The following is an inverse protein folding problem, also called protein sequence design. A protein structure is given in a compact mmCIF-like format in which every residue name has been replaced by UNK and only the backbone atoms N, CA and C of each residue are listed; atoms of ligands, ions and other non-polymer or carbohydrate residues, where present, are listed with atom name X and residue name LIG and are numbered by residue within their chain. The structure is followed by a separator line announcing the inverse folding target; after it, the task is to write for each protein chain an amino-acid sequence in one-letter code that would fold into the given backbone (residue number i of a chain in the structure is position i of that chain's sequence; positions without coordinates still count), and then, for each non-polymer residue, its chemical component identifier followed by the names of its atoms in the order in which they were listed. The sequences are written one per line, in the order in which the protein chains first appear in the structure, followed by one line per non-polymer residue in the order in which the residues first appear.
data_IF_323820210192
#
_entry.id   IF_323820210192
#
_cell.length_a   1.000
_cell.length_b   1.000
_cell.length_c   1.000
_cell.angle_alpha   90.00
_cell.angle_beta   90.00
_cell.angle_gamma   90.00
#
_symmetry.space_group_name_H-M   'P 1'
#
loop_
_entity.id
_entity.type
_entity.pdbx_description
1 polymer ?
#
# COMPACT_ATOMS: atom_id res chain seq x y z
N UNK A 1 -0.59 -17.12 -10.47
CA UNK A 1 1.54 -17.01 -10.29
C UNK A 1 1.74 -16.62 -11.66
N UNK A 2 2.11 -15.31 -12.07
CA UNK A 2 2.59 -15.05 -13.12
C UNK A 2 4.58 -13.67 -13.02
N UNK A 3 4.67 -13.79 -14.13
CA UNK A 3 6.31 -12.95 -14.19
C UNK A 3 5.78 -11.96 -15.02
N UNK A 4 5.96 -10.75 -14.56
CA UNK A 4 6.13 -9.61 -14.85
C UNK A 4 7.42 -9.01 -15.72
N UNK A 5 7.47 -9.58 -16.98
CA UNK A 5 8.42 -9.68 -17.45
C UNK A 5 9.29 -8.09 -17.85
N UNK A 6 8.73 -6.97 -18.15
CA UNK A 6 9.62 -5.87 -17.68
C UNK A 6 10.26 -5.73 -16.79
N UNK A 7 10.22 -6.44 -15.52
CA UNK A 7 10.53 -6.63 -14.21
C UNK A 7 11.47 -7.59 -13.80
N UNK A 8 11.19 -8.66 -14.36
CA UNK A 8 11.32 -10.05 -14.17
C UNK A 8 11.21 -10.67 -12.81
N UNK A 9 9.88 -9.82 -12.24
CA UNK A 9 9.47 -10.41 -11.19
C UNK A 9 8.67 -11.09 -10.93
N UNK A 10 8.60 -12.22 -10.12
CA UNK A 10 7.39 -13.54 -10.02
C UNK A 10 6.77 -12.91 -8.88
N UNK A 11 5.53 -13.18 -9.33
CA UNK A 11 4.47 -12.60 -8.43
C UNK A 11 3.82 -14.06 -8.12
N UNK A 12 3.42 -14.28 -7.18
CA UNK A 12 2.13 -15.64 -6.50
C UNK A 12 1.55 -14.89 -5.47
N UNK A 13 0.07 -14.87 -5.62
CA UNK A 13 -1.03 -14.79 -4.72
C UNK A 13 -1.76 -15.94 -4.17
N UNK A 14 -2.14 -15.91 -2.90
CA UNK A 14 -3.07 -16.03 -1.97
C UNK A 14 -3.81 -15.93 -1.41
N UNK A 15 -5.04 -16.34 -1.00
CA UNK A 15 -5.96 -15.31 0.23
C UNK A 15 -6.54 -16.38 1.63
N UNK A 16 -6.72 -16.10 2.36
CA UNK A 16 -7.93 -16.40 3.59
C UNK A 16 -9.20 -15.55 3.29
N UNK A 17 -9.90 -15.72 4.44
CA UNK A 17 -11.06 -14.75 3.70
C UNK A 17 -11.16 -13.30 3.97
N UNK A 18 -10.27 -12.60 4.73
CA UNK A 18 -10.30 -11.08 4.90
C UNK A 18 -8.70 -10.74 4.64
N UNK A 19 -7.54 -11.42 4.09
CA UNK A 19 -5.83 -11.37 4.29
C UNK A 19 -5.88 -11.86 2.66
N UNK A 20 -5.39 -10.57 1.84
CA UNK A 20 -3.92 -11.15 0.97
C UNK A 20 -2.91 -11.43 1.06
N UNK A 21 -2.23 -12.78 0.61
CA UNK A 21 -0.70 -12.68 0.58
C UNK A 21 -0.46 -13.14 -0.76
N UNK A 22 0.82 -12.09 -0.98
CA UNK A 22 1.55 -11.88 -1.51
C UNK A 22 2.81 -12.67 -1.50
N UNK A 23 3.64 -13.70 -2.72
CA UNK A 23 5.53 -13.62 -2.70
C UNK A 23 5.88 -13.29 -4.06
N UNK A 24 6.62 -12.44 -4.11
CA UNK A 24 7.28 -11.50 -4.80
C UNK A 24 9.16 -12.13 -4.60
N UNK A 25 9.31 -12.82 -6.01
CA UNK A 25 10.72 -12.97 -6.24
C UNK A 25 11.10 -11.73 -7.02
N UNK A 26 12.43 -11.18 -6.69
CA UNK A 26 13.09 -10.52 -7.81
C UNK A 26 13.80 -10.48 -8.10
N UNK A 27 14.81 -10.22 -9.18
CA UNK A 27 16.07 -10.94 -9.70
C UNK A 27 16.89 -10.20 -9.03
N UNK A 28 17.68 -11.02 -9.12
CA UNK A 28 19.26 -10.76 -7.85
C UNK A 28 19.64 -9.76 -8.21
N UNK A 29 20.46 -8.93 -7.29
CA UNK A 29 21.26 -7.71 -7.57
C UNK A 29 20.49 -6.22 -7.92
N UNK A 30 18.88 -6.51 -8.32
CA UNK A 30 18.07 -5.36 -8.32
C UNK A 30 17.29 -4.72 -7.15
N UNK A 31 16.76 -3.54 -7.59
CA UNK A 31 15.83 -2.92 -5.78
C UNK A 31 14.59 -3.72 -6.08
N UNK A 32 14.07 -3.97 -5.11
CA UNK A 32 12.66 -4.51 -4.82
C UNK A 32 11.99 -3.44 -4.19
N UNK A 33 11.36 -3.22 -4.96
CA UNK A 33 10.48 -1.82 -4.60
C UNK A 33 8.70 -2.34 -4.89
N UNK A 34 7.71 -2.07 -3.71
CA UNK A 34 6.53 -2.46 -3.75
C UNK A 34 5.68 -0.72 -3.63
N UNK A 35 5.08 -0.63 -4.90
CA UNK A 35 4.37 0.65 -4.75
C UNK A 35 2.22 0.06 -4.48
N UNK A 36 1.84 0.95 -4.12
CA UNK A 36 0.45 0.94 -3.38
C UNK A 36 -0.09 2.31 -4.15
N UNK A 37 -0.76 1.71 -5.06
CA UNK A 37 -1.38 3.36 -5.69
C UNK A 37 -2.88 3.27 -5.26
N UNK A 38 -3.69 4.52 -5.04
CA UNK A 38 -4.56 4.63 -4.41
C UNK A 38 -5.83 5.55 -5.16
N UNK A 39 -4.93 5.47 -6.62
CA UNK A 39 -5.80 6.39 -7.26
C UNK A 39 -6.52 5.80 -8.50
N UNK A 40 -5.70 4.76 -8.85
CA UNK A 40 -6.15 3.59 -9.85
C UNK A 40 -7.76 2.76 -9.14
N UNK A 41 -8.68 2.91 -10.25
CA UNK A 41 -10.07 2.18 -9.62
C UNK A 41 -10.81 1.48 -10.92
N UNK A 42 -11.32 0.32 -10.76
CA UNK A 42 -12.29 0.01 -11.69
C UNK A 42 -12.96 0.86 -12.34
N UNK A 43 -13.01 1.12 -13.82
CA UNK A 43 -14.03 2.13 -14.33
C UNK A 43 -14.03 3.69 -13.50
N UNK A 44 -12.58 3.98 -13.68
CA UNK A 44 -11.85 5.14 -13.00
C UNK A 44 -12.33 6.50 -13.70
N UNK A 45 -12.61 7.60 -13.09
CA UNK A 45 -13.03 8.87 -13.69
C UNK A 45 -12.49 9.84 -12.79
N UNK A 46 -12.21 11.03 -13.09
CA UNK A 46 -11.84 12.46 -12.11
C UNK A 46 -12.67 12.72 -11.16
N UNK A 47 -12.26 12.56 -9.99
CA UNK A 47 -13.21 12.37 -8.45
C UNK A 47 -13.80 11.47 -7.85
N UNK A 48 -13.26 10.50 -8.33
CA UNK A 48 -14.00 9.34 -8.01
C UNK A 48 -13.61 8.99 -6.48
N UNK A 49 -12.37 9.10 -6.25
CA UNK A 49 -11.61 9.09 -4.96
C UNK A 49 -11.84 10.09 -4.72
N UNK A 50 -13.10 9.97 -3.21
CA UNK A 50 -13.41 11.66 -2.68
C UNK A 50 -12.13 11.96 -1.82
N UNK A 51 -11.65 10.86 -0.72
CA UNK A 51 -10.86 10.92 -0.51
C UNK A 51 -9.73 9.89 0.13
N UNK A 52 -8.74 9.41 0.95
CA UNK A 52 -7.98 8.77 0.61
C UNK A 52 -6.73 9.25 2.01
N UNK A 53 -6.19 8.19 2.78
CA UNK A 53 -5.31 7.82 3.84
C UNK A 53 -4.28 6.80 3.38
N UNK A 54 -2.94 7.64 3.13
CA UNK A 54 -1.80 6.45 3.37
C UNK A 54 -0.89 6.76 4.18
N UNK A 55 -0.25 5.99 5.95
CA UNK A 55 0.41 5.96 6.49
C UNK A 55 1.47 4.72 6.68
N UNK A 56 2.54 4.69 6.53
CA UNK A 56 3.68 4.69 8.17
C UNK A 56 3.82 4.36 9.23
N UNK A 57 3.72 3.53 9.59
CA UNK A 57 3.54 3.19 11.03
C UNK A 57 4.88 3.29 11.71
N UNK A 58 5.19 3.26 13.12
CA UNK A 58 6.63 3.00 13.57
C UNK A 58 7.33 1.46 13.44
N UNK A 59 5.78 0.78 13.34
CA UNK A 59 6.36 -0.89 13.75
C UNK A 59 6.85 -1.50 12.31
N UNK A 60 6.54 -0.49 10.72
CA UNK A 60 6.58 -0.54 9.96
C UNK A 60 5.29 -1.17 9.73
N UNK A 61 3.95 -1.61 9.88
CA UNK A 61 2.62 -1.58 9.09
C UNK A 61 2.41 -0.37 8.80
N UNK A 62 1.92 -0.67 7.25
CA UNK A 62 1.73 0.17 6.78
C UNK A 62 -0.19 0.06 6.19
N UNK A 63 -1.23 1.18 6.45
CA UNK A 63 -2.10 1.43 6.56
C UNK A 63 -2.60 2.54 5.67
N UNK A 64 -3.72 2.16 5.37
CA UNK A 64 -5.00 3.68 4.79
C UNK A 64 -6.27 3.35 4.43
N UNK A 65 -6.67 4.04 4.36
CA UNK A 65 -8.17 4.20 3.66
C UNK A 65 -8.36 4.95 2.52
N UNK A 66 -9.33 4.06 1.37
CA UNK A 66 -10.25 4.43 0.57
C UNK A 66 -12.15 5.05 0.43
N UNK A 67 -12.36 6.41 0.51
CA UNK A 67 -13.55 6.50 0.21
C UNK A 67 -13.83 6.98 -1.59
N UNK A 68 -14.70 5.99 -1.72
CA UNK A 68 -15.02 6.33 -3.57
C UNK A 68 -16.77 6.69 -3.72
N UNK A 69 -16.78 7.31 -4.80
CA UNK A 69 -17.90 7.47 -5.53
C UNK A 69 -18.24 6.45 -6.40
N UNK A 70 -19.12 5.35 -6.35
CA UNK A 70 -19.49 5.04 -7.58
C UNK A 70 -20.89 4.13 -7.53
N UNK A 71 -20.89 2.54 -8.06
CA UNK A 71 -22.03 2.32 -8.32
C UNK A 71 -22.27 1.95 -6.66
N UNK A 72 -21.75 1.42 -5.35
CA UNK A 72 -21.85 2.07 -4.04
C UNK A 72 -21.45 3.41 -3.49
N UNK A 73 -22.23 4.41 -3.62
CA UNK A 73 -21.32 5.64 -3.41
C UNK A 73 -21.14 5.80 -1.56
N UNK A 74 -20.44 6.62 -1.34
CA UNK A 74 -19.73 6.85 -0.09
C UNK A 74 -19.02 5.41 0.48
N UNK A 75 -18.80 4.60 -0.30
CA UNK A 75 -18.10 3.18 0.31
C UNK A 75 -16.99 3.37 0.37
N UNK A 76 -16.37 3.34 1.45
CA UNK A 76 -15.10 3.14 2.47
C UNK A 76 -14.29 1.57 2.34
N UNK A 77 -13.41 1.80 2.12
CA UNK A 77 -12.12 0.67 2.66
C UNK A 77 -10.94 0.79 3.44
N UNK A 78 -10.96 0.42 4.51
CA UNK A 78 -9.96 0.22 5.36
C UNK A 78 -8.89 -0.95 4.81
N UNK A 79 -7.57 -0.83 5.19
CA UNK A 79 -6.43 -2.13 4.27
C UNK A 79 -5.12 -1.32 5.50
N UNK A 80 -5.04 -2.97 5.77
CA UNK A 80 -3.65 -3.00 6.96
C UNK A 80 -2.48 -3.77 6.07
N UNK A 81 -1.35 -3.38 5.95
CA UNK A 81 -0.39 -3.85 5.15
C UNK A 81 0.92 -4.36 5.89
N UNK A 82 1.53 -5.61 5.50
CA UNK A 82 3.01 -5.66 6.59
C UNK A 82 3.74 -6.66 5.96
N UNK A 83 5.15 -6.38 5.77
CA UNK A 83 6.27 -7.26 5.15
C UNK A 83 7.46 -8.04 5.49
N UNK A 84 7.29 -9.09 4.91
CA UNK A 84 8.11 -9.89 5.69
C UNK A 84 9.81 -9.52 5.93
N UNK A 85 10.31 -8.00 4.97
CA UNK A 85 11.73 -7.82 4.81
C UNK A 85 11.65 -6.33 5.66
N UNK A 86 12.37 -5.95 6.75
CA UNK A 86 12.43 -4.34 6.91
C UNK A 86 12.73 -3.26 5.67
N UNK A 87 12.01 -2.19 5.66
CA UNK A 87 12.11 -1.09 4.50
C UNK A 87 12.58 -0.85 5.02
N UNK A 88 13.94 -0.65 3.64
CA UNK A 88 15.23 0.42 3.61
C UNK A 88 14.86 1.88 3.43
N UNK A 89 13.34 2.15 2.61
CA UNK A 89 13.03 3.62 2.53
C UNK A 89 11.75 3.40 1.95
N UNK A 90 10.78 4.58 2.45
CA UNK A 90 9.67 4.70 1.45
C UNK A 90 9.56 6.16 1.27
N UNK A 91 8.45 6.36 -0.07
CA UNK A 91 8.10 7.48 -0.44
C UNK A 91 6.57 8.10 -0.01
N UNK A 92 6.13 8.67 0.21
CA UNK A 92 4.44 8.82 0.24
C UNK A 92 4.26 10.15 -0.77
N UNK A 93 3.64 10.02 -2.24
CA UNK A 93 2.94 10.85 -3.16
C UNK A 93 1.79 11.45 -2.78
N UNK A 94 1.36 12.43 -2.77
CA UNK A 94 0.42 13.08 -3.65
C UNK A 94 0.73 13.92 -4.65
N UNK A 95 -0.24 13.09 -6.10
CA UNK A 95 0.25 13.58 -6.97
C UNK A 95 -1.33 14.48 -7.66
N UNK A 96 -2.05 15.26 -6.42
CA UNK A 96 -3.47 15.26 -7.24
C UNK A 96 -3.12 17.19 -7.57
N UNK A 97 -3.28 17.72 -8.65
CA UNK A 97 -2.92 18.79 -9.64
C UNK A 97 -4.31 19.90 -9.24
N UNK A 98 -3.94 20.79 -9.95
CA UNK A 98 -4.93 22.70 -9.35
C UNK A 98 -5.41 22.20 -7.93
N UNK A 99 -5.22 21.98 -6.84
CA UNK A 99 -5.54 22.18 -5.63
C UNK A 99 -5.61 23.58 -5.21
N UNK A 100 -6.22 24.25 -5.50
CA UNK A 100 -6.45 25.88 -5.25
C UNK A 100 -6.15 26.30 -3.81
N UNK A 101 -6.01 25.43 -2.84
CA UNK A 101 -6.21 25.67 -1.29
C UNK A 101 -4.58 25.16 -1.07
N UNK A 102 -3.55 25.73 -1.32
CA UNK A 102 -1.70 25.15 -0.29
C UNK A 102 -2.20 25.06 1.04
N UNK A 103 -2.85 25.61 1.53
CA UNK A 103 -2.30 25.86 3.39
C UNK A 103 -1.00 26.04 3.68
N UNK A 104 -0.98 25.28 4.52
CA UNK A 104 0.84 25.63 5.09
C UNK A 104 0.86 24.18 5.20
N UNK A 105 2.67 24.09 5.39
CA UNK A 105 3.51 23.00 4.62
C UNK A 105 2.85 22.26 6.18
N UNK A 106 2.80 20.86 5.59
CA UNK A 106 2.94 20.10 6.59
C UNK A 106 4.54 19.45 6.99
N UNK A 107 4.40 18.83 8.32
CA UNK A 107 5.91 18.18 8.39
C UNK A 107 6.29 17.21 7.46
N UNK A 108 7.63 17.26 7.42
CA UNK A 108 8.24 16.94 5.68
C UNK A 108 7.62 16.98 4.24
N UNK A 109 6.85 18.42 4.43
CA UNK A 109 6.48 18.94 3.23
C UNK A 109 7.46 18.67 1.75
N UNK A 110 8.57 18.57 1.97
CA UNK A 110 9.77 18.55 0.71
C UNK A 110 9.93 17.67 0.46
N UNK A 111 10.10 16.47 1.53
CA UNK A 111 10.38 15.54 1.46
C UNK A 111 9.51 14.16 1.54
N UNK A 112 9.02 13.30 0.66
CA UNK A 112 8.23 12.48 0.36
C UNK A 112 8.96 11.55 1.88
N UNK A 113 10.17 11.11 1.41
CA UNK A 113 10.66 10.03 2.06
C UNK A 113 10.51 9.96 3.58
N UNK A 114 10.45 11.62 4.29
CA UNK A 114 10.18 11.54 5.74
C UNK A 114 8.61 11.70 6.36
N UNK A 115 7.84 11.56 5.38
CA UNK A 115 6.31 11.29 5.58
C UNK A 115 5.44 10.41 6.54
N UNK A 116 5.40 10.37 7.10
CA UNK A 116 4.76 9.63 8.04
C UNK A 116 3.15 9.15 7.56
N UNK A 117 2.60 10.25 6.52
CA UNK A 117 1.20 9.91 6.53
C UNK A 117 1.08 11.00 5.19
N UNK A 118 0.12 10.14 4.43
CA UNK A 118 -0.16 11.57 3.31
C UNK A 118 -2.10 11.44 3.49
N UNK A 119 -2.80 11.97 2.81
CA UNK A 119 -4.08 12.27 2.99
C UNK A 119 -4.41 13.08 1.88
N UNK A 120 -5.21 12.92 1.04
CA UNK A 120 -5.85 13.59 -0.29
C UNK A 120 -6.51 12.54 -1.23
N UNK A 121 -6.63 12.78 -2.56
CA UNK A 121 -7.17 12.47 -3.52
C UNK A 121 -6.42 11.25 -4.62
N UNK A 122 -4.87 11.49 -4.32
CA UNK A 122 -4.00 10.78 -5.56
C UNK A 122 -2.64 10.84 -5.11
N UNK A 123 -2.80 9.70 -4.17
CA UNK A 123 -1.79 9.07 -3.35
C UNK A 123 -1.23 8.15 -4.05
N UNK A 124 -0.38 8.04 -3.86
CA UNK A 124 0.97 7.00 -4.55
C UNK A 124 2.01 6.54 -3.23
N UNK A 125 1.97 5.21 -3.04
CA UNK A 125 3.14 5.17 -1.77
C UNK A 125 4.31 3.78 -2.80
N UNK A 126 5.75 4.46 -2.12
CA UNK A 126 6.72 3.24 -2.76
C UNK A 126 7.03 3.16 -1.44
N UNK A 127 7.33 1.69 -1.50
CA UNK A 127 8.19 0.79 -0.74
C UNK A 127 9.54 0.47 -1.26
N UNK A 128 10.73 0.36 -0.34
CA UNK A 128 11.75 -0.27 -1.10
C UNK A 128 12.39 -0.98 0.00
N UNK A 129 12.84 -2.08 -0.14
CA UNK A 129 13.46 -3.28 0.43
C UNK A 129 15.16 -2.89 0.07
N UNK A 130 15.67 -2.30 -0.79
CA UNK A 130 17.16 -2.48 -1.31
C UNK A 130 16.90 -3.85 -2.13
N UNK A 131 18.40 -4.43 -1.59
CA UNK A 131 18.61 -5.74 -2.72
C UNK A 131 17.62 -6.74 -1.60
N UNK A 132 16.43 -7.48 -2.04
CA UNK A 132 15.62 -8.24 -1.02
C UNK A 132 16.60 -9.62 -1.08
N UNK A 133 17.62 -9.54 -1.75
CA UNK A 133 18.11 -11.14 -1.98
C UNK A 133 17.52 -12.12 -2.72
N UNK A 134 18.08 -13.28 -2.09
CA UNK A 134 17.81 -14.69 -2.00
C UNK A 134 16.55 -14.91 -1.92
N UNK A 135 15.92 -14.61 -0.96
CA UNK A 135 14.33 -14.63 -0.01
C UNK A 135 13.60 -14.18 -1.05
N UNK A 136 12.12 -14.63 -1.30
CA UNK A 136 11.14 -13.30 -2.05
C UNK A 136 10.61 -13.06 -0.90
N UNK A 137 10.20 -11.97 -1.01
CA UNK A 137 9.36 -11.05 -0.30
C UNK A 137 7.67 -11.42 -0.24
N UNK A 138 7.54 -11.76 1.01
CA UNK A 138 6.33 -11.88 1.09
C UNK A 138 5.51 -10.76 1.89
N UNK A 139 4.21 -10.61 1.40
CA UNK A 139 3.50 -9.37 1.56
C UNK A 139 2.06 -9.84 2.10
N UNK A 140 1.82 -9.84 3.54
CA UNK A 140 0.31 -9.42 3.80
C UNK A 140 -0.34 -8.64 3.82
N UNK A 141 -1.55 -8.25 3.53
CA UNK A 141 -2.23 -7.56 3.23
C UNK A 141 -4.28 -7.82 3.94
N UNK A 142 -5.03 -6.67 4.68
CA UNK A 142 -5.53 -7.31 5.33
C UNK A 142 -6.60 -6.07 4.35
N UNK A 143 -8.10 -6.31 4.70
CA UNK A 143 -9.29 -5.56 4.43
C UNK A 143 -9.74 -4.86 5.44
N UNK A 144 -11.02 -4.27 5.46
CA UNK A 144 -12.08 -3.76 6.73
C UNK A 144 -13.05 -2.79 6.09
N UNK A 145 -14.25 -3.02 6.27
CA UNK A 145 -14.95 -1.88 6.04
C UNK A 145 -15.51 -0.98 6.64
N UNK A 146 -14.90 -1.00 7.94
CA UNK A 146 -14.88 -0.45 9.74
C UNK A 146 -13.78 0.43 9.84
N UNK A 147 -12.59 0.06 9.82
CA UNK A 147 -11.65 0.86 10.17
C UNK A 147 -9.89 0.50 9.92
N UNK A 148 -9.18 1.43 10.51
CA UNK A 148 -7.63 0.31 9.98
C UNK A 148 -6.99 -0.59 11.33
N UNK A 149 -7.70 -0.42 12.72
CA UNK A 149 -7.73 -1.00 13.61
C UNK A 149 -8.65 -2.82 13.28
N UNK A 150 -9.37 -2.63 12.57
CA UNK A 150 -10.24 -3.74 12.37
C UNK A 150 -9.24 -4.58 11.31
N UNK A 151 -8.83 -3.71 10.05
CA UNK A 151 -8.40 -4.60 9.24
C UNK A 151 -6.39 -4.97 10.00
N UNK A 152 -6.15 -4.43 10.98
CA UNK A 152 -4.60 -4.80 11.90
C UNK A 152 -5.40 -6.23 12.21
N UNK A 153 -6.55 -6.26 12.99
CA UNK A 153 -6.65 -7.48 13.76
C UNK A 153 -7.33 -8.83 12.86
N UNK A 154 -7.73 -8.31 11.88
CA UNK A 154 -7.56 -9.12 10.81
C UNK A 154 -6.60 -9.42 10.52
N UNK A 155 -5.59 -8.98 10.14
CA UNK A 155 -4.31 -9.99 9.45
C UNK A 155 -3.31 -10.48 11.01
N UNK A 156 -3.77 -10.23 11.96
CA UNK A 156 -3.41 -10.90 13.05
C UNK A 156 -4.20 -12.21 13.75
N UNK A 157 -5.35 -11.95 13.13
CA UNK A 157 -5.81 -13.10 13.33
C UNK A 157 -6.03 -14.56 12.22
N UNK A 158 -5.72 -14.25 11.08
CA UNK A 158 -5.79 -15.17 9.93
C UNK A 158 -4.50 -15.36 9.27
N UNK A 159 -3.36 -14.56 9.40
CA UNK A 159 -2.24 -14.66 9.17
C UNK A 159 -1.06 -14.14 9.77
N UNK A 160 -0.99 -15.06 11.11
CA UNK A 160 -0.27 -14.34 12.20
C UNK A 160 1.78 -14.35 11.16
N UNK A 161 2.25 -15.38 10.78
CA UNK A 161 3.43 -15.77 10.39
C UNK A 161 3.50 -15.53 8.50
N UNK A 162 4.59 -15.34 8.23
CA UNK A 162 5.02 -14.74 6.81
C UNK A 162 4.95 -16.04 5.73
N UNK A 163 4.47 -17.33 6.32
CA UNK A 163 4.75 -18.63 5.57
C UNK A 163 3.75 -18.48 4.50
N UNK A 164 3.75 -18.89 3.16
CA UNK A 164 3.11 -19.01 1.85
C UNK A 164 2.07 -20.21 1.57
N UNK A 165 2.81 -20.55 2.10
CA UNK A 165 2.83 -22.22 1.59
C UNK A 165 1.45 -22.76 2.71
#
# INVERSE_FOLDING_TARGET
AVTLDDYGVRAELTASARVGVHRYTFPQGKPAHVLVDLRTSMYDYPGKVLWSRLRLRADGTVTGFRQTRGWAPGRQLYFAMRFSHPLASHELHDTEQDVLYKGFPPPAANDPRQRAQIEGRQLVGVFDFGDAGTQPLVVKLAISPVSEDNAIANLDAEVPGFDFD
#
